data_IF_376547986505
#
_entry.id   IF_376547986505
#
_cell.length_a   1.000
_cell.length_b   1.000
_cell.length_c   1.000
_cell.angle_alpha   90.00
_cell.angle_beta   90.00
_cell.angle_gamma   90.00
#
_symmetry.space_group_name_H-M   'P 1'
#
loop_
_entity.id
_entity.type
_entity.pdbx_description
1 polymer ?
#
# COMPACT_ATOMS: atom_id res chain seq x y z
N UNK A 1 -7.49 -11.14 -21.83
CA UNK A 1 -7.98 -9.36 -22.15
C UNK A 1 -9.21 -9.41 -22.63
N UNK A 2 -9.83 -9.99 -22.47
CA UNK A 2 -11.31 -9.29 -22.58
C UNK A 2 -12.67 -10.75 -22.18
N UNK A 3 -11.72 -11.75 -21.78
CA UNK A 3 -12.31 -12.82 -20.89
C UNK A 3 -12.46 -12.75 -19.75
N UNK A 4 -11.57 -11.89 -19.24
CA UNK A 4 -11.30 -11.93 -17.76
C UNK A 4 -12.11 -10.60 -16.83
N UNK A 5 -11.91 -9.50 -17.88
CA UNK A 5 -13.31 -8.74 -17.42
C UNK A 5 -14.74 -8.96 -16.98
N UNK A 6 -15.19 -9.96 -18.65
CA UNK A 6 -16.30 -10.39 -18.75
C UNK A 6 -16.98 -11.01 -17.47
N UNK A 7 -16.28 -12.13 -16.44
CA UNK A 7 -16.33 -12.83 -15.60
C UNK A 7 -16.03 -12.57 -14.27
N UNK A 8 -16.44 -10.84 -14.29
CA UNK A 8 -16.14 -10.35 -12.84
C UNK A 8 -17.45 -10.33 -12.50
N UNK A 9 -18.07 -11.05 -11.55
CA UNK A 9 -19.08 -11.28 -11.07
C UNK A 9 -19.69 -10.27 -9.52
N UNK A 10 -19.92 -9.97 -8.79
CA UNK A 10 -20.20 -8.96 -7.62
C UNK A 10 -20.99 -7.52 -8.22
N UNK A 11 -21.19 -7.14 -7.13
CA UNK A 11 -21.98 -5.60 -7.13
C UNK A 11 -21.12 -4.59 -7.69
N UNK A 12 -21.63 -3.64 -8.45
CA UNK A 12 -20.97 -2.27 -9.34
C UNK A 12 -19.69 -1.70 -8.75
N UNK A 13 -19.82 -1.64 -7.55
CA UNK A 13 -18.45 -1.45 -6.89
C UNK A 13 -17.37 -2.51 -6.55
N UNK A 14 -17.34 -3.18 -6.82
CA UNK A 14 -17.01 -4.86 -6.64
C UNK A 14 -16.03 -4.68 -7.63
N UNK A 15 -16.88 -4.72 -8.85
CA UNK A 15 -16.31 -4.83 -10.57
C UNK A 15 -15.60 -3.90 -10.40
N UNK A 16 -15.51 -2.60 -10.47
CA UNK A 16 -14.69 -1.48 -10.27
C UNK A 16 -13.63 -1.45 -9.64
N UNK A 17 -13.57 -2.30 -8.20
CA UNK A 17 -12.35 -2.50 -7.60
C UNK A 17 -11.64 -3.21 -7.83
N UNK A 18 -12.15 -4.51 -8.12
CA UNK A 18 -11.49 -5.97 -9.37
C UNK A 18 -10.89 -5.35 -10.16
N UNK A 19 -11.71 -4.50 -10.77
CA UNK A 19 -11.17 -4.27 -12.37
C UNK A 19 -10.13 -3.34 -12.43
N UNK A 20 -9.94 -1.98 -11.34
CA UNK A 20 -8.59 -1.53 -11.20
C UNK A 20 -7.39 -2.40 -10.27
N UNK A 21 -7.61 -3.42 -9.99
CA UNK A 21 -6.86 -4.28 -9.15
C UNK A 21 -6.14 -5.26 -10.47
N UNK A 22 -6.92 -6.03 -11.52
CA UNK A 22 -6.39 -6.09 -12.34
C UNK A 22 -5.39 -5.11 -13.39
N UNK A 23 -5.64 -4.07 -13.28
CA UNK A 23 -5.20 -3.18 -13.98
C UNK A 23 -3.39 -2.84 -13.23
N UNK A 24 -3.85 -2.74 -11.89
CA UNK A 24 -2.61 -2.57 -11.16
C UNK A 24 -1.62 -3.31 -11.39
N UNK A 25 -1.99 -5.29 -11.15
CA UNK A 25 -1.18 -6.13 -11.22
C UNK A 25 -0.46 -6.42 -12.00
N UNK A 26 -0.82 -6.30 -13.61
CA UNK A 26 -0.31 -5.66 -14.63
C UNK A 26 0.95 -5.22 -14.55
N UNK A 27 0.74 -3.97 -13.54
CA UNK A 27 2.09 -2.99 -14.04
C UNK A 27 3.00 -2.76 -12.96
N UNK A 28 2.14 -3.76 -11.55
CA UNK A 28 3.69 -4.07 -10.28
C UNK A 28 4.54 -4.94 -11.07
N UNK A 29 4.57 -5.93 -11.84
CA UNK A 29 5.81 -6.47 -12.20
C UNK A 29 6.46 -6.20 -13.05
N UNK A 30 6.32 -4.70 -13.27
CA UNK A 30 7.49 -4.10 -13.81
C UNK A 30 8.55 -3.47 -12.92
N UNK A 31 9.47 -4.33 -12.54
CA UNK A 31 10.55 -3.94 -11.64
C UNK A 31 10.21 -2.79 -10.37
N UNK A 32 9.91 -2.93 -9.53
CA UNK A 32 9.55 -2.02 -8.13
C UNK A 32 11.15 -2.40 -7.67
N UNK A 33 11.34 -1.21 -7.52
CA UNK A 33 13.14 -0.99 -7.11
C UNK A 33 13.13 -1.96 -5.51
N UNK A 34 14.65 -2.47 -5.37
CA UNK A 34 15.14 -3.21 -5.00
C UNK A 34 15.08 -2.59 -3.30
N UNK A 35 14.28 -3.01 -2.06
CA UNK A 35 14.48 -2.75 -1.05
C UNK A 35 16.16 -2.01 -0.32
N UNK A 36 16.01 -1.33 -0.26
CA UNK A 36 17.48 -0.71 0.59
C UNK A 36 17.60 -0.82 2.14
N UNK A 37 16.56 -0.95 3.00
CA UNK A 37 16.09 -1.03 4.33
C UNK A 37 15.05 -2.00 4.81
N UNK A 38 15.15 -2.57 6.03
CA UNK A 38 13.55 -3.57 6.64
C UNK A 38 12.48 -2.63 6.46
N UNK A 39 12.49 -0.98 6.60
CA UNK A 39 11.42 -0.28 6.44
C UNK A 39 11.02 -0.04 5.11
N UNK A 40 11.60 -0.24 4.32
CA UNK A 40 11.72 -0.15 2.88
C UNK A 40 10.64 -0.95 2.06
N UNK A 41 11.71 -2.32 2.43
CA UNK A 41 10.67 -3.61 2.15
C UNK A 41 9.35 -3.84 3.01
N UNK A 42 9.55 -3.73 3.92
CA UNK A 42 7.92 -3.74 4.97
C UNK A 42 6.98 -2.94 3.71
N UNK A 43 7.15 -1.50 4.10
CA UNK A 43 6.54 -0.54 2.86
C UNK A 43 6.39 -1.40 1.50
N UNK A 44 7.31 -1.96 0.09
CA UNK A 44 6.94 -2.78 -0.77
C UNK A 44 6.16 -3.99 -0.10
N UNK A 45 6.59 -4.86 0.45
CA UNK A 45 5.93 -5.65 0.58
C UNK A 45 4.10 -5.88 1.04
N UNK A 46 3.67 -4.66 1.35
CA UNK A 46 2.81 -3.93 1.98
C UNK A 46 1.83 -3.63 0.79
N UNK A 47 2.69 -2.93 -0.03
CA UNK A 47 1.60 -2.13 -1.16
C UNK A 47 1.97 -3.41 -2.45
N UNK A 48 2.99 -4.44 -2.58
CA UNK A 48 2.62 -5.57 -3.34
C UNK A 48 1.39 -6.11 -2.72
N UNK A 49 1.80 -6.56 -1.94
CA UNK A 49 0.10 -7.65 -1.10
C UNK A 49 -0.89 -6.72 -1.44
N UNK A 50 -1.59 -5.28 -1.05
CA UNK A 50 -2.43 -4.62 -1.25
C UNK A 50 -2.73 -5.06 -3.24
N UNK A 51 -1.87 -5.07 -3.73
CA UNK A 51 -2.62 -4.80 -5.44
C UNK A 51 -2.53 -6.09 -5.50
N UNK A 52 -2.17 -7.38 -5.25
CA UNK A 52 -2.34 -8.65 -4.87
C UNK A 52 -3.30 -9.93 -4.27
N UNK A 53 -3.95 -9.47 -3.16
CA UNK A 53 -4.92 -9.48 -2.52
C UNK A 53 -5.77 -8.53 -2.11
N UNK A 54 -5.76 -7.36 -1.65
CA UNK A 54 -6.85 -6.50 -1.53
C UNK A 54 -6.77 -5.66 -0.45
N UNK A 55 -7.88 -4.71 -0.01
CA UNK A 55 -7.89 -4.12 1.47
C UNK A 55 -8.14 -4.84 2.52
N UNK A 56 -8.96 -6.02 2.32
CA UNK A 56 -8.75 -6.89 3.71
C UNK A 56 -7.62 -7.60 4.17
N UNK A 57 -6.95 -8.63 2.94
CA UNK A 57 -5.98 -8.87 3.40
C UNK A 57 -4.52 -8.28 3.55
N UNK A 58 -4.45 -7.27 2.57
CA UNK A 58 -3.12 -6.52 2.81
C UNK A 58 -3.63 -5.89 4.64
N UNK A 59 -4.59 -5.26 4.89
CA UNK A 59 -4.75 -4.36 6.44
C UNK A 59 -4.15 -6.11 7.47
N UNK A 60 -4.49 -7.04 7.28
CA UNK A 60 -3.88 -7.95 8.30
C UNK A 60 -2.62 -8.20 8.07
N UNK A 61 -2.26 -8.06 6.78
CA UNK A 61 -0.43 -8.64 6.24
C UNK A 61 0.55 -7.45 7.18
N UNK A 62 -0.33 -6.12 7.33
CA UNK A 62 0.50 -5.07 7.95
C UNK A 62 0.47 -5.54 9.46
N UNK A 63 -0.70 -5.22 10.23
CA UNK A 63 -0.55 -5.38 11.07
C UNK A 63 0.26 -6.53 12.19
N UNK A 64 0.43 -7.53 11.23
CA UNK A 64 0.96 -8.82 11.36
C UNK A 64 2.31 -8.59 11.15
N UNK A 65 2.93 -7.35 10.66
CA UNK A 65 4.96 -7.61 9.81
C UNK A 65 4.96 -6.46 10.54
N UNK A 66 4.29 -5.91 11.14
CA UNK A 66 5.20 -4.40 11.80
C UNK A 66 5.75 -4.23 13.09
N UNK A 67 7.62 -4.53 13.44
CA UNK A 67 7.94 -4.84 14.04
C UNK A 67 8.94 -3.44 15.01
N UNK A 68 9.04 -2.35 13.90
CA UNK A 68 9.37 -1.20 14.67
C UNK A 68 8.39 -0.17 14.56
N UNK A 69 9.28 1.09 14.82
CA UNK A 69 7.65 2.33 14.61
C UNK A 69 8.15 3.22 13.93
N UNK A 70 8.83 3.02 12.84
CA UNK A 70 8.94 3.26 11.39
C UNK A 70 7.83 2.44 10.61
N UNK A 71 7.79 1.23 11.03
CA UNK A 71 7.03 0.17 10.49
C UNK A 71 5.66 0.62 10.47
N UNK A 72 5.20 0.86 11.84
CA UNK A 72 4.16 1.64 12.65
C UNK A 72 3.55 2.83 11.53
N UNK A 73 4.48 3.76 11.48
CA UNK A 73 4.08 4.79 11.17
C UNK A 73 3.78 4.97 9.54
N UNK A 74 4.33 3.70 9.04
CA UNK A 74 4.28 3.20 7.59
C UNK A 74 2.63 2.71 7.46
N UNK A 75 2.66 1.45 7.98
CA UNK A 75 1.15 1.36 8.70
C UNK A 75 -0.16 2.08 8.40
N UNK A 76 0.24 2.83 9.44
CA UNK A 76 -0.59 4.12 9.49
C UNK A 76 -1.20 4.96 8.23
N UNK A 77 0.06 5.18 7.44
CA UNK A 77 0.45 5.94 6.39
C UNK A 77 -0.74 4.83 5.29
N UNK A 78 -0.34 3.70 5.20
CA UNK A 78 -0.81 3.08 4.49
C UNK A 78 -2.60 2.71 5.13
N UNK A 79 -3.19 2.65 6.33
CA UNK A 79 -4.63 2.35 6.47
C UNK A 79 -5.66 4.20 6.21
N UNK A 80 -4.64 5.27 6.38
CA UNK A 80 -5.07 6.27 6.16
C UNK A 80 -5.39 6.07 4.06
N UNK A 81 -4.93 5.72 3.73
CA UNK A 81 -4.58 5.81 2.05
C UNK A 81 -5.72 4.69 1.64
N UNK A 82 -6.10 3.82 2.19
CA UNK A 82 -7.22 2.86 2.16
C UNK A 82 -8.16 3.06 2.57
N UNK A 83 -8.65 4.24 3.30
CA UNK A 83 -9.80 4.70 3.90
C UNK A 83 -10.01 3.48 5.11
N UNK A 84 -9.19 3.37 6.02
CA UNK A 84 -9.65 2.85 7.30
C UNK A 84 -8.80 3.25 8.78
N UNK A 85 -9.69 3.50 9.35
CA UNK A 85 -9.80 4.33 10.72
C UNK A 85 -9.59 3.55 11.61
N UNK A 86 -7.97 3.36 11.94
CA UNK A 86 -7.25 2.36 13.02
C UNK A 86 -6.53 3.48 13.81
N UNK A 87 -6.49 5.27 13.86
CA UNK A 87 -5.75 5.93 13.99
C UNK A 87 -5.07 5.48 16.31
N UNK A 88 -6.07 5.11 16.78
CA UNK A 88 -6.10 5.03 18.06
C UNK A 88 -4.84 3.84 18.21
N UNK A 89 -4.11 3.44 17.53
CA UNK A 89 -3.54 1.94 17.81
C UNK A 89 -1.81 2.86 17.96
N UNK A 90 -1.99 3.81 16.90
CA UNK A 90 -0.53 4.76 17.14
C UNK A 90 -0.20 5.00 18.05
N UNK A 91 0.97 5.56 18.45
CA UNK A 91 1.62 6.67 19.57
C UNK A 91 1.92 7.95 18.58
N UNK A 92 1.78 9.01 19.25
CA UNK A 92 1.63 10.23 18.41
C UNK A 92 2.96 10.74 17.08
N UNK A 93 3.84 10.24 18.08
CA UNK A 93 5.27 10.02 16.72
C UNK A 93 5.06 8.95 15.55
N UNK A 94 4.41 7.84 16.26
CA UNK A 94 3.69 7.39 14.97
C UNK A 94 3.26 7.82 13.81
N UNK A 95 1.67 8.43 14.68
CA UNK A 95 1.30 9.21 13.51
C UNK A 95 1.85 10.29 12.70
N UNK A 96 2.93 11.23 13.38
CA UNK A 96 3.28 12.42 12.79
C UNK A 96 4.01 12.05 12.05
N UNK A 97 5.18 10.78 11.92
CA UNK A 97 5.95 10.53 10.37
C UNK A 97 4.50 10.10 9.57
N UNK A 98 3.89 9.50 10.25
CA UNK A 98 2.74 8.65 8.96
C UNK A 98 2.46 9.74 8.01
N UNK A 99 1.76 10.98 9.02
CA UNK A 99 0.95 11.86 8.30
C UNK A 99 2.40 12.65 7.31
N UNK A 100 3.41 12.88 7.66
CA UNK A 100 4.52 12.89 6.33
C UNK A 100 4.85 12.03 5.50
N UNK A 101 4.53 11.31 5.41
CA UNK A 101 4.93 10.06 4.56
C UNK A 101 3.61 9.29 3.74
N UNK A 102 2.32 10.37 4.11
CA UNK A 102 0.87 9.66 3.82
C UNK A 102 0.96 10.32 1.63
N UNK A 103 1.39 11.16 2.19
CA UNK A 103 0.97 11.68 -0.03
C UNK A 103 1.75 10.69 -0.78
N UNK A 104 2.98 10.14 -0.57
CA UNK A 104 3.76 9.12 -0.59
C UNK A 104 2.87 7.78 -1.18
N UNK A 105 2.52 7.49 0.13
CA UNK A 105 1.82 6.70 0.07
C UNK A 105 0.43 5.65 -0.51
N UNK A 106 0.09 7.59 -0.27
CA UNK A 106 -1.34 7.22 -1.21
C UNK A 106 -1.70 7.41 -2.61
N UNK A 107 -0.23 8.26 -2.95
CA UNK A 107 0.16 7.69 -4.45
C UNK A 107 0.61 7.15 -5.19
N UNK A 108 0.81 5.76 -4.31
CA UNK A 108 1.38 4.41 -4.42
C UNK A 108 0.14 3.55 -4.27
N UNK A 109 -1.02 3.55 -3.29
CA UNK A 109 -1.88 3.27 -3.14
C UNK A 109 -2.88 3.15 -4.52
N UNK A 110 -3.02 4.41 -5.31
CA UNK A 110 -3.75 5.09 -5.61
C UNK A 110 -3.16 4.60 -7.54
N UNK A 111 -2.30 3.99 -7.19
CA UNK A 111 -1.92 3.15 -8.87
C UNK A 111 -1.02 4.52 -9.45
N UNK A 112 -0.05 5.27 -8.76
CA UNK A 112 0.76 6.47 -9.43
C UNK A 112 1.91 5.47 -9.44
N UNK A 113 2.53 6.55 -10.25
CA UNK A 113 4.30 5.41 -10.31
C UNK A 113 4.90 5.32 -8.87
N UNK A 114 5.04 3.83 -8.50
CA UNK A 114 5.36 3.40 -7.15
C UNK A 114 6.94 3.97 -7.03
N UNK A 115 7.47 3.80 -7.80
CA UNK A 115 9.29 3.83 -8.08
C UNK A 115 9.41 5.44 -7.85
N UNK A 116 8.84 5.70 -8.00
CA UNK A 116 9.11 7.56 -8.36
C UNK A 116 8.60 7.91 -6.86
N UNK A 117 7.55 7.36 -6.10
CA UNK A 117 7.38 7.53 -4.94
C UNK A 117 8.12 7.20 -4.07
N UNK A 118 8.62 6.27 -3.86
CA UNK A 118 10.08 4.92 -3.22
C UNK A 118 11.49 5.73 -3.33
N UNK A 119 11.23 6.37 -4.57
CA UNK A 119 12.52 7.65 -4.72
C UNK A 119 12.91 8.75 -3.74
N UNK A 120 11.51 9.02 -3.76
CA UNK A 120 11.06 10.13 -2.69
C UNK A 120 10.87 10.13 -1.66
N UNK A 121 10.43 9.24 -0.85
CA UNK A 121 10.16 8.25 0.46
C UNK A 121 11.70 7.95 0.92
N UNK A 122 12.66 7.42 0.52
CA UNK A 122 14.24 7.54 0.86
C UNK A 122 14.54 7.96 1.44
N UNK A 123 14.82 9.26 1.85
CA UNK A 123 15.33 9.83 2.79
C UNK A 123 14.30 10.00 3.96
N UNK A 124 13.36 9.34 4.46
CA UNK A 124 12.35 9.70 4.92
C UNK A 124 12.32 8.44 5.90
N UNK A 125 12.11 7.09 5.47
CA UNK A 125 12.47 5.84 5.97
C UNK A 125 13.33 5.20 6.03
N UNK A 126 14.61 5.82 5.52
CA UNK A 126 15.75 5.30 5.27
C UNK A 126 16.14 3.93 6.46
#
# INVERSE_FOLDING_TARGET
TDSEIKSLKGNPVEVIENAKLLKSKKSMESKIMDPWSENSKYLIDLITYYFNYGKSDSIKFGRKNMYNDIQKSIYYAFLKAVGNEEEWMFSENQILLGKRIYEYVDDMVNNQDVNDQLKKIKGIIG
#
